data_IF_063848786078
#
_entry.id   IF_063848786078
#
_cell.length_a   1.000
_cell.length_b   1.000
_cell.length_c   1.000
_cell.angle_alpha   90.00
_cell.angle_beta   90.00
_cell.angle_gamma   90.00
#
_symmetry.space_group_name_H-M   'P 1'
#
loop_
_entity.id
_entity.type
_entity.pdbx_description
1 polymer ?
#
# COMPACT_ATOMS: atom_id res chain seq x y z
N UNK A 1 17.83 -5.24 -43.52
CA UNK A 1 16.99 -5.30 -42.65
C UNK A 1 15.84 -4.11 -42.66
N UNK A 2 14.75 -4.65 -42.57
CA UNK A 2 13.72 -3.72 -42.92
C UNK A 2 13.73 -2.79 -41.22
N UNK A 3 13.02 -1.67 -41.76
CA UNK A 3 13.45 -0.72 -40.40
C UNK A 3 12.75 -1.08 -39.47
N UNK A 4 11.14 -1.84 -39.89
CA UNK A 4 10.42 -2.46 -38.83
C UNK A 4 11.04 -3.70 -37.91
N UNK A 5 11.71 -4.68 -38.22
CA UNK A 5 12.52 -5.63 -37.63
C UNK A 5 13.94 -4.75 -36.18
N UNK A 6 14.34 -3.63 -37.79
CA UNK A 6 15.34 -2.94 -36.43
C UNK A 6 14.84 -2.43 -35.47
N UNK A 7 13.55 -1.91 -35.32
CA UNK A 7 12.84 -1.51 -34.44
C UNK A 7 12.45 -2.12 -33.06
N UNK A 8 11.97 -3.23 -33.60
CA UNK A 8 11.62 -4.60 -32.80
C UNK A 8 12.99 -4.84 -31.64
N UNK A 9 14.09 -5.19 -32.75
CA UNK A 9 14.83 -5.55 -32.11
C UNK A 9 15.77 -4.67 -30.56
N UNK A 10 15.23 -3.31 -31.17
CA UNK A 10 15.70 -2.32 -30.39
C UNK A 10 14.81 -2.53 -28.90
N UNK A 11 13.77 -2.85 -29.12
CA UNK A 11 12.24 -2.52 -28.17
C UNK A 11 12.39 -3.93 -27.12
N UNK A 12 13.22 -5.21 -28.27
CA UNK A 12 13.69 -6.35 -27.30
C UNK A 12 14.85 -6.24 -26.60
N UNK A 13 15.98 -5.48 -27.22
CA UNK A 13 16.84 -5.45 -26.37
C UNK A 13 17.06 -4.13 -25.22
N UNK A 14 16.37 -3.43 -25.46
CA UNK A 14 15.87 -2.36 -24.07
C UNK A 14 15.25 -2.93 -22.78
N UNK A 15 14.40 -4.02 -23.19
CA UNK A 15 13.61 -4.93 -22.47
C UNK A 15 14.75 -5.47 -22.08
N UNK A 16 15.42 -6.48 -22.25
CA UNK A 16 16.19 -7.19 -22.07
C UNK A 16 17.22 -6.67 -20.86
N UNK A 17 17.62 -5.57 -21.06
CA UNK A 17 18.33 -4.89 -20.95
C UNK A 17 18.03 -4.28 -19.62
N UNK A 18 16.73 -3.76 -19.44
CA UNK A 18 16.09 -3.43 -18.60
C UNK A 18 15.58 -4.60 -17.51
N UNK A 19 15.63 -5.84 -17.82
CA UNK A 19 15.26 -7.01 -16.91
C UNK A 19 17.18 -7.65 -16.12
N UNK A 20 17.72 -7.44 -17.13
CA UNK A 20 19.05 -7.41 -16.54
C UNK A 20 19.69 -6.68 -15.45
N UNK A 21 19.40 -5.54 -15.76
CA UNK A 21 20.16 -4.30 -14.74
C UNK A 21 19.39 -4.31 -13.73
N UNK A 22 17.92 -4.57 -13.74
CA UNK A 22 17.39 -4.56 -12.44
C UNK A 22 18.15 -5.82 -11.56
N UNK A 23 18.03 -7.05 -12.02
CA UNK A 23 18.79 -8.05 -11.91
C UNK A 23 20.05 -8.25 -11.18
N UNK A 24 21.11 -7.18 -11.98
CA UNK A 24 22.32 -6.61 -11.22
C UNK A 24 22.01 -5.46 -9.97
N UNK A 25 21.06 -4.82 -10.26
CA UNK A 25 20.90 -3.83 -9.33
C UNK A 25 20.49 -4.71 -7.82
N UNK A 26 19.96 -5.59 -8.03
CA UNK A 26 19.25 -6.47 -7.20
C UNK A 26 17.83 -5.45 -5.81
N UNK A 27 17.88 -5.50 -4.73
CA UNK A 27 17.05 -4.55 -4.10
C UNK A 27 17.78 -3.14 -3.58
N UNK A 28 18.30 -2.93 -4.67
CA UNK A 28 18.76 -1.48 -4.03
C UNK A 28 18.26 -0.45 -4.97
N UNK A 29 17.76 -0.83 -6.07
CA UNK A 29 16.02 0.34 -6.74
C UNK A 29 14.99 -1.14 -6.47
N UNK A 30 14.10 -0.05 -6.15
CA UNK A 30 12.53 -1.31 -5.89
C UNK A 30 11.64 -0.93 -7.01
N UNK A 31 12.37 -1.07 -7.98
CA UNK A 31 11.27 -1.27 -9.20
C UNK A 31 10.43 -2.45 -9.81
N UNK A 32 9.75 -2.43 -10.20
CA UNK A 32 9.19 -3.70 -10.69
C UNK A 32 9.17 -4.36 -11.94
N UNK A 33 8.63 -5.28 -12.11
CA UNK A 33 8.67 -5.37 -13.69
C UNK A 33 8.50 -4.99 -14.73
N UNK A 34 7.38 -4.06 -14.88
CA UNK A 34 7.14 -3.39 -15.41
C UNK A 34 8.17 -1.96 -16.12
N UNK A 35 8.41 -1.70 -14.74
CA UNK A 35 8.98 -0.43 -14.76
C UNK A 35 10.72 -0.37 -14.91
N UNK A 36 11.16 -1.68 -15.01
CA UNK A 36 12.35 -1.99 -15.22
C UNK A 36 12.13 -2.01 -17.12
N UNK A 37 11.16 -2.77 -17.36
CA UNK A 37 11.43 -3.23 -19.00
C UNK A 37 10.92 -1.60 -19.63
N UNK A 38 10.25 -0.45 -19.14
CA UNK A 38 10.19 0.53 -19.81
C UNK A 38 11.43 1.38 -19.56
N UNK A 39 12.19 1.26 -18.41
CA UNK A 39 13.10 2.23 -17.89
C UNK A 39 14.08 1.58 -18.75
N UNK A 40 14.56 0.21 -19.18
CA UNK A 40 15.34 -0.17 -20.34
C UNK A 40 15.14 -0.03 -21.36
N UNK A 41 13.99 0.36 -22.28
CA UNK A 41 13.52 0.42 -23.40
C UNK A 41 13.78 1.87 -23.68
N UNK A 42 13.49 2.96 -22.68
CA UNK A 42 13.70 4.19 -22.91
C UNK A 42 15.21 4.82 -22.82
N UNK A 43 15.63 4.17 -21.70
CA UNK A 43 17.07 4.49 -21.60
C UNK A 43 18.01 3.98 -22.02
N UNK A 44 17.95 2.62 -23.02
CA UNK A 44 18.34 2.15 -24.13
C UNK A 44 18.61 3.25 -25.57
N UNK A 45 17.46 3.69 -25.84
CA UNK A 45 17.01 4.51 -26.74
C UNK A 45 17.98 5.97 -26.43
N UNK A 46 17.77 6.37 -25.12
CA UNK A 46 17.89 7.42 -25.24
C UNK A 46 19.76 7.68 -25.35
N UNK A 47 20.51 6.40 -24.83
CA UNK A 47 21.70 6.10 -24.26
C UNK A 47 22.48 5.98 -26.00
N UNK A 48 21.58 5.32 -26.76
CA UNK A 48 22.07 5.13 -28.32
C UNK A 48 22.06 6.46 -29.48
N UNK A 49 20.74 6.90 -28.87
CA UNK A 49 20.60 8.64 -29.44
C UNK A 49 22.02 9.49 -28.98
N UNK A 50 22.11 9.37 -28.24
CA UNK A 50 23.00 10.32 -27.41
C UNK A 50 24.66 9.93 -28.10
N UNK A 51 24.97 9.25 -28.11
CA UNK A 51 26.63 8.65 -28.83
C UNK A 51 26.60 8.81 -30.37
N UNK A 52 25.31 8.39 -30.91
CA UNK A 52 24.90 8.33 -32.52
C UNK A 52 25.43 10.20 -32.68
N UNK A 53 24.32 11.30 -31.88
CA UNK A 53 24.71 12.62 -32.18
C UNK A 53 26.11 12.71 -31.64
N UNK A 54 26.74 12.54 -30.83
CA UNK A 54 28.34 12.82 -30.50
C UNK A 54 29.65 12.10 -31.67
N UNK A 55 29.02 10.69 -32.28
CA UNK A 55 30.05 10.13 -33.47
C UNK A 55 29.52 10.72 -34.87
N UNK A 56 28.57 11.20 -34.80
CA UNK A 56 27.94 11.43 -36.58
C UNK A 56 27.71 10.42 -37.59
N UNK A 57 26.97 9.38 -36.30
CA UNK A 57 26.05 8.56 -36.75
C UNK A 57 27.24 6.99 -37.79
N UNK A 58 28.69 6.61 -37.22
CA UNK A 58 29.30 5.85 -37.87
C UNK A 58 28.98 4.43 -36.76
N UNK A 59 27.78 3.57 -37.25
CA UNK A 59 27.45 2.64 -36.26
C UNK A 59 28.31 1.41 -36.53
N UNK A 60 28.90 1.22 -37.57
CA UNK A 60 29.81 0.05 -37.46
C UNK A 60 30.96 -0.43 -36.93
N UNK A 61 31.76 1.13 -36.62
CA UNK A 61 33.07 0.53 -35.87
C UNK A 61 32.59 1.17 -33.83
N UNK A 62 31.62 1.50 -34.07
CA UNK A 62 31.94 1.92 -32.38
C UNK A 62 30.35 1.25 -31.67
N UNK A 63 30.32 -0.08 -32.12
CA UNK A 63 28.84 -0.79 -31.12
C UNK A 63 28.76 -1.01 -30.10
N UNK A 64 30.71 -0.98 -29.21
CA UNK A 64 30.78 -1.03 -27.88
C UNK A 64 30.45 0.01 -27.30
N UNK A 65 30.70 1.23 -27.92
CA UNK A 65 30.24 2.43 -27.14
C UNK A 65 28.21 2.92 -27.01
N UNK A 66 28.00 2.09 -28.30
CA UNK A 66 26.60 2.05 -28.00
C UNK A 66 25.79 0.98 -26.92
N UNK A 67 26.68 0.13 -26.71
CA UNK A 67 26.12 -0.70 -25.45
C UNK A 67 26.34 0.30 -24.20
N UNK A 68 27.61 0.45 -24.20
CA UNK A 68 28.39 1.39 -23.22
C UNK A 68 26.79 2.35 -22.79
N UNK A 69 26.90 3.48 -23.66
CA UNK A 69 25.71 4.31 -23.30
C UNK A 69 24.54 3.83 -22.96
N UNK A 70 23.92 2.90 -23.83
CA UNK A 70 22.28 2.10 -23.68
C UNK A 70 22.59 1.77 -22.44
N UNK A 71 23.47 0.96 -21.87
CA UNK A 71 23.52 0.19 -20.58
C UNK A 71 23.53 2.13 -19.34
N UNK A 72 24.31 3.22 -20.14
CA UNK A 72 24.46 3.91 -19.13
C UNK A 72 22.89 5.12 -18.79
N UNK A 73 22.59 5.11 -20.03
CA UNK A 73 21.06 5.55 -20.23
C UNK A 73 20.21 4.48 -19.42
N UNK A 74 19.79 3.79 -19.50
CA UNK A 74 18.81 2.68 -18.65
C UNK A 74 19.24 3.10 -17.24
N UNK A 75 20.47 2.70 -16.88
CA UNK A 75 21.01 2.92 -15.37
C UNK A 75 20.36 4.20 -14.93
N UNK A 76 20.88 5.69 -15.65
CA UNK A 76 19.95 6.96 -15.16
C UNK A 76 18.39 6.66 -15.07
N UNK A 77 17.81 6.35 -16.36
CA UNK A 77 16.36 6.50 -16.49
C UNK A 77 16.03 5.45 -14.66
N UNK A 78 16.32 4.16 -14.58
CA UNK A 78 15.77 3.52 -13.82
C UNK A 78 16.22 4.12 -12.12
N UNK A 79 17.62 5.22 -12.43
CA UNK A 79 17.94 5.55 -10.93
C UNK A 79 16.81 6.96 -10.73
N UNK A 80 16.47 7.24 -11.80
CA UNK A 80 15.61 8.29 -12.21
C UNK A 80 13.96 8.03 -11.54
N UNK A 81 13.54 6.99 -12.08
CA UNK A 81 11.88 6.29 -11.91
C UNK A 81 12.16 6.16 -10.38
N UNK A 82 13.49 4.79 -10.21
CA UNK A 82 13.58 4.77 -8.73
C UNK A 82 13.17 5.57 -7.79
N UNK A 83 13.66 6.77 -8.15
CA UNK A 83 13.78 7.98 -7.73
C UNK A 83 12.23 8.84 -6.74
N UNK A 84 11.32 8.96 -8.43
CA UNK A 84 10.04 9.13 -8.43
C UNK A 84 9.27 8.34 -7.80
N UNK A 85 9.87 6.77 -7.92
CA UNK A 85 8.47 5.83 -7.44
C UNK A 85 8.53 5.25 -5.93
N UNK A 86 9.50 6.38 -5.62
CA UNK A 86 9.94 6.36 -3.60
C UNK A 86 9.02 7.41 -3.31
N UNK A 87 7.61 6.96 -3.83
CA UNK A 87 6.57 8.43 -2.94
C UNK A 87 6.87 7.86 -1.37
N UNK A 88 7.60 8.36 -0.45
CA UNK A 88 7.55 8.23 0.96
C UNK A 88 5.85 7.99 1.14
N UNK A 89 5.69 7.13 2.00
CA UNK A 89 4.14 6.93 2.42
C UNK A 89 4.17 7.94 3.24
N UNK A 90 2.64 8.59 3.19
CA UNK A 90 2.36 9.88 4.09
C UNK A 90 2.52 9.47 5.29
N UNK A 91 2.87 10.65 5.79
CA UNK A 91 3.10 10.95 7.44
C UNK A 91 1.01 10.94 7.93
N UNK A 92 1.08 10.96 9.12
CA UNK A 92 -0.24 10.76 9.78
C UNK A 92 -0.25 12.34 9.88
N UNK A 93 0.05 12.96 9.88
CA UNK A 93 0.11 14.60 9.72
C UNK A 93 -0.54 15.09 8.50
N UNK A 94 0.12 14.34 7.04
CA UNK A 94 0.14 14.57 5.77
C UNK A 94 -1.52 14.14 5.55
N UNK A 95 -1.90 12.66 6.37
CA UNK A 95 -3.17 12.21 6.24
C UNK A 95 -4.07 12.93 6.96
N UNK A 96 -3.77 13.70 8.31
CA UNK A 96 -4.71 14.41 9.17
C UNK A 96 -5.18 15.40 7.84
N UNK A 97 -4.29 16.27 7.39
CA UNK A 97 -4.56 17.74 6.47
C UNK A 97 -5.42 16.68 5.20
N UNK A 98 -5.08 16.05 4.69
CA UNK A 98 -5.62 15.25 3.73
C UNK A 98 -7.35 14.88 3.96
N UNK A 99 -7.44 14.89 4.90
CA UNK A 99 -8.92 14.57 5.99
C UNK A 99 -9.49 12.95 5.40
N UNK A 100 -10.77 13.17 6.23
CA UNK A 100 -10.84 11.52 5.52
C UNK A 100 -11.48 11.79 3.98
N UNK A 101 -11.52 10.28 3.64
CA UNK A 101 -11.65 9.73 2.17
C UNK A 101 -11.76 8.28 2.27
N UNK A 102 -11.88 7.55 1.32
CA UNK A 102 -12.31 6.18 0.80
C UNK A 102 -11.34 5.60 1.64
N UNK A 103 -9.82 5.88 1.62
CA UNK A 103 -8.84 4.99 2.17
C UNK A 103 -8.42 5.67 3.40
N UNK A 104 -9.07 6.47 4.23
CA UNK A 104 -7.85 7.14 5.25
C UNK A 104 -9.51 7.36 6.22
N UNK A 105 -9.20 6.27 7.50
CA UNK A 105 -10.63 6.96 8.78
C UNK A 105 -9.78 7.28 9.59
N UNK A 106 -10.54 8.55 10.36
CA UNK A 106 -10.13 8.43 11.96
C UNK A 106 -11.35 7.95 13.08
N UNK A 107 -10.32 7.47 14.16
CA UNK A 107 -11.55 7.61 14.66
C UNK A 107 -10.72 8.00 16.52
N UNK A 108 -11.43 8.60 17.45
CA UNK A 108 -11.13 9.40 18.59
C UNK A 108 -10.21 8.11 19.58
N UNK A 109 -10.79 7.08 19.60
CA UNK A 109 -10.43 5.57 20.57
C UNK A 109 -10.82 4.74 20.23
N UNK A 110 -10.06 3.39 20.12
CA UNK A 110 -10.12 1.90 19.78
C UNK A 110 -10.86 1.20 21.19
N UNK A 111 -11.42 1.67 22.47
CA UNK A 111 -11.48 0.66 23.27
C UNK A 111 -12.65 1.57 24.27
N UNK A 112 -11.99 2.86 24.42
CA UNK A 112 -12.78 3.85 24.99
C UNK A 112 -14.03 4.50 24.60
N UNK A 113 -15.68 4.30 25.53
CA UNK A 113 -16.63 5.12 24.85
C UNK A 113 -16.57 6.62 25.68
N UNK A 114 -16.63 7.33 24.78
CA UNK A 114 -15.93 8.57 25.23
C UNK A 114 -17.11 9.47 26.51
N UNK A 115 -18.39 9.00 25.91
CA UNK A 115 -19.51 9.52 26.93
C UNK A 115 -19.27 8.65 27.97
N UNK A 116 -19.18 7.38 27.97
CA UNK A 116 -19.23 6.68 29.50
C UNK A 116 -17.82 6.81 30.48
N UNK A 117 -16.87 6.70 29.65
CA UNK A 117 -15.71 6.37 29.83
C UNK A 117 -14.90 5.14 30.33
N UNK A 118 -15.66 4.40 29.51
CA UNK A 118 -15.76 2.85 30.13
C UNK A 118 -15.84 2.50 28.68
N UNK A 119 -14.62 0.70 28.93
CA UNK A 119 -14.43 0.09 27.70
C UNK A 119 -15.92 -0.39 26.96
N UNK A 120 -16.17 -0.46 25.88
CA UNK A 120 -16.89 -0.88 25.03
C UNK A 120 -16.58 -2.03 23.93
N UNK A 121 -17.43 -2.62 23.90
CA UNK A 121 -16.32 -3.30 22.85
C UNK A 121 -17.32 -3.26 21.93
N UNK A 122 -18.18 -2.69 21.23
CA UNK A 122 -18.75 -1.72 20.62
C UNK A 122 -17.62 -0.84 19.51
N UNK A 123 -16.83 -0.01 20.50
CA UNK A 123 -16.17 0.78 20.18
C UNK A 123 -15.06 0.02 19.78
N UNK A 124 -14.80 -1.23 19.92
CA UNK A 124 -13.48 -2.35 19.74
C UNK A 124 -13.80 -2.94 18.44
N UNK A 125 -15.12 -3.06 18.37
CA UNK A 125 -15.48 -3.97 17.01
C UNK A 125 -16.04 -3.07 15.89
N UNK A 126 -15.82 -1.08 16.12
CA UNK A 126 -15.95 -0.75 14.99
C UNK A 126 -14.90 -0.56 14.47
N UNK A 127 -13.80 -0.81 15.19
CA UNK A 127 -12.30 -0.95 14.76
C UNK A 127 -12.12 -1.72 13.42
N UNK A 128 -12.44 -3.02 14.21
CA UNK A 128 -12.27 -4.42 13.46
C UNK A 128 -13.25 -4.04 11.93
N UNK A 129 -14.46 -3.41 12.08
CA UNK A 129 -15.20 -2.85 10.81
C UNK A 129 -14.74 -2.26 9.93
N UNK A 130 -13.73 -1.35 9.96
CA UNK A 130 -13.45 -0.10 9.43
C UNK A 130 -11.95 -1.07 8.72
N UNK A 131 -11.20 -1.69 9.98
CA UNK A 131 -10.25 -2.39 9.19
C UNK A 131 -10.23 -3.31 7.73
N UNK A 132 -11.69 -4.39 8.63
CA UNK A 132 -12.27 -5.17 7.18
C UNK A 132 -13.03 -4.54 6.16
N UNK A 133 -13.10 -3.14 6.13
CA UNK A 133 -13.69 -2.20 5.47
C UNK A 133 -12.41 -2.16 4.39
N UNK A 134 -11.46 -1.47 4.93
CA UNK A 134 -10.26 -0.87 4.02
C UNK A 134 -9.69 -2.13 3.17
N UNK A 135 -9.31 -3.17 3.89
CA UNK A 135 -8.87 -4.54 3.46
C UNK A 135 -9.93 -4.87 2.24
N UNK A 136 -11.07 -4.86 2.19
CA UNK A 136 -11.83 -5.22 0.77
C UNK A 136 -11.77 -4.24 0.29
N UNK A 137 -11.76 -3.05 0.02
CA UNK A 137 -11.55 -2.00 -0.95
C UNK A 137 -10.12 -1.35 -1.05
N UNK A 138 -9.71 -2.56 -0.95
CA UNK A 138 -8.24 -2.50 -1.47
C UNK A 138 -6.92 -1.40 -0.94
N UNK A 139 -7.08 -1.72 0.66
CA UNK A 139 -6.21 -0.91 1.24
C UNK A 139 -6.48 -0.05 1.92
N UNK A 140 -5.71 0.80 2.81
CA UNK A 140 -5.93 2.46 3.45
C UNK A 140 -5.06 2.25 4.77
N UNK A 141 -5.83 3.45 5.33
CA UNK A 141 -5.17 3.96 6.75
C UNK A 141 -6.34 4.41 7.86
N UNK A 142 -5.94 3.68 9.34
CA UNK A 142 -6.70 4.33 9.89
C UNK A 142 -5.86 5.10 10.86
N UNK A 143 -6.70 6.51 11.34
CA UNK A 143 -5.43 6.65 12.60
C UNK A 143 -6.33 6.72 13.63
N UNK A 144 -5.80 6.22 14.62
CA UNK A 144 -7.06 5.80 15.93
C UNK A 144 -5.82 7.49 16.98
N UNK A 145 -6.91 7.65 17.94
CA UNK A 145 -6.59 8.75 19.16
C UNK A 145 -6.33 10.38 18.30
N UNK A 146 -7.11 10.10 16.62
CA UNK A 146 -7.84 11.33 16.24
C UNK A 146 -8.84 11.95 16.14
N UNK A 147 -9.33 13.32 16.44
CA UNK A 147 -10.90 13.46 16.11
C UNK A 147 -11.98 13.69 14.78
N UNK A 148 -12.73 13.98 15.01
CA UNK A 148 -13.13 14.41 13.40
C UNK A 148 -12.87 15.47 13.11
N UNK A 149 -12.59 16.10 13.49
CA UNK A 149 -11.91 17.63 13.23
C UNK A 149 -10.24 17.63 12.87
N UNK A 150 -9.80 16.29 13.10
CA UNK A 150 -8.37 16.28 13.07
C UNK A 150 -7.82 16.35 13.70
N UNK A 151 -7.90 16.99 15.21
CA UNK A 151 -6.67 16.98 16.28
C UNK A 151 -6.40 15.65 16.84
N UNK A 152 -4.90 15.97 17.63
CA UNK A 152 -4.27 14.44 18.11
C UNK A 152 -5.28 14.62 19.76
N UNK A 153 -6.08 13.45 19.70
CA UNK A 153 -6.61 13.39 21.28
C UNK A 153 -5.69 12.27 21.74
N UNK A 154 -4.80 11.41 21.14
CA UNK A 154 -3.80 10.88 21.46
C UNK A 154 -4.42 9.07 21.95
N UNK A 155 -3.74 8.17 22.92
CA UNK A 155 -4.15 7.28 23.23
C UNK A 155 -4.56 6.71 24.53
N UNK A 156 -4.08 8.00 25.65
CA UNK A 156 -4.76 8.20 27.38
C UNK A 156 -5.63 7.38 27.39
N UNK A 157 -6.49 7.70 26.76
CA UNK A 157 -8.09 7.02 27.08
C UNK A 157 -8.34 5.24 26.95
N UNK A 158 -7.51 5.02 25.65
CA UNK A 158 -7.32 3.64 25.83
C UNK A 158 -6.67 2.91 26.65
N UNK A 159 -5.07 3.38 26.49
CA UNK A 159 -4.32 2.74 27.48
C UNK A 159 -4.42 2.35 29.00
N UNK A 160 -5.53 3.17 29.23
CA UNK A 160 -6.01 2.72 30.83
C UNK A 160 -6.86 1.62 31.34
N UNK A 161 -6.65 1.10 29.93
CA UNK A 161 -7.71 -0.03 30.56
C UNK A 161 -6.11 -1.77 30.13
N UNK A 162 -5.22 -1.00 29.94
CA UNK A 162 -4.21 -2.19 29.76
C UNK A 162 -3.46 -1.67 31.46
N UNK A 163 -2.94 -3.33 31.62
CA UNK A 163 -2.57 -3.93 32.72
C UNK A 163 -1.73 -2.26 33.39
N UNK A 164 -0.66 -2.03 31.89
CA UNK A 164 0.05 -1.04 32.58
C UNK A 164 0.07 -0.33 31.24
N UNK A 165 0.37 1.30 30.83
CA UNK A 165 -0.61 2.19 30.12
C UNK A 165 1.57 2.33 29.18
N UNK A 166 0.98 1.40 27.82
CA UNK A 166 2.10 1.20 27.48
C UNK A 166 1.60 0.73 25.95
N UNK A 167 2.36 1.75 24.87
CA UNK A 167 1.99 1.38 23.02
C UNK A 167 2.25 -0.27 23.04
N UNK A 168 3.11 -0.78 23.30
CA UNK A 168 3.84 -2.18 22.54
C UNK A 168 2.39 -3.10 23.42
N UNK A 169 1.73 -2.97 24.78
CA UNK A 169 0.96 -3.99 25.03
C UNK A 169 -0.12 -3.43 24.26
N UNK A 170 -0.69 -2.11 23.77
CA UNK A 170 -1.76 -1.90 22.99
C UNK A 170 -1.54 -2.22 21.49
N UNK A 171 -0.05 -2.43 20.77
CA UNK A 171 -0.10 -3.50 19.64
C UNK A 171 -0.60 -4.64 19.72
N UNK A 172 -0.23 -5.22 21.19
CA UNK A 172 -0.50 -6.40 21.08
C UNK A 172 -2.03 -7.12 21.07
N UNK A 173 -2.91 -6.03 22.01
CA UNK A 173 -4.37 -6.05 22.21
C UNK A 173 -4.90 -6.00 20.84
N UNK A 174 -4.23 -4.78 19.95
CA UNK A 174 -5.43 -4.74 18.87
C UNK A 174 -4.99 -5.77 17.91
N UNK A 175 -3.45 -6.39 17.50
CA UNK A 175 -3.38 -7.47 16.47
C UNK A 175 -4.19 -8.53 16.97
N UNK A 176 -4.15 -8.91 19.11
CA UNK A 176 -4.84 -10.08 19.12
C UNK A 176 -5.96 -9.92 19.07
N UNK A 177 -7.16 -8.81 18.66
CA UNK A 177 -8.68 -8.07 18.18
C UNK A 177 -8.56 -8.47 17.05
N UNK A 178 -7.44 -7.88 16.38
CA UNK A 178 -7.80 -8.13 14.56
C UNK A 178 -7.62 -9.78 14.53
N UNK A 179 -6.98 -10.23 14.93
CA UNK A 179 -6.81 -11.66 14.81
C UNK A 179 -7.99 -12.70 15.24
N UNK A 180 -8.77 -12.06 15.93
CA UNK A 180 -9.89 -12.70 16.74
C UNK A 180 -11.09 -12.65 15.67
N UNK A 181 -10.97 -11.54 15.12
CA UNK A 181 -12.28 -10.74 14.53
C UNK A 181 -12.29 -11.15 13.13
N UNK A 182 -11.19 -10.66 12.44
CA UNK A 182 -10.62 -10.35 10.61
C UNK A 182 -10.18 -11.81 10.90
N UNK A 183 -9.31 -12.87 11.04
CA UNK A 183 -8.68 -13.92 11.36
C UNK A 183 -7.09 -14.04 11.19
N UNK A 184 -6.22 -14.56 10.86
CA UNK A 184 -4.43 -14.14 11.19
C UNK A 184 -4.30 -13.65 10.09
N UNK A 185 -4.65 -14.08 8.67
CA UNK A 185 -3.93 -13.82 7.18
C UNK A 185 -4.37 -12.31 6.89
N UNK A 186 -5.69 -12.17 7.72
CA UNK A 186 -6.11 -10.50 7.36
C UNK A 186 -5.44 -10.04 7.97
N UNK A 187 -5.00 -10.51 9.65
CA UNK A 187 -4.08 -9.63 10.65
C UNK A 187 -2.83 -9.10 10.13
N UNK A 188 -2.17 -10.71 9.25
CA UNK A 188 -0.93 -9.76 8.77
C UNK A 188 -0.35 -9.21 7.86
N UNK A 189 -1.73 -8.44 7.22
CA UNK A 189 -1.62 -7.63 6.10
C UNK A 189 -1.46 -6.46 7.00
N UNK A 190 -1.69 -5.86 8.30
CA UNK A 190 -1.99 -5.24 8.99
C UNK A 190 -0.41 -4.47 9.79
N UNK A 191 0.13 -3.71 9.42
CA UNK A 191 1.44 -2.39 9.81
C UNK A 191 0.48 -1.60 10.86
N UNK A 192 1.13 -1.96 11.69
CA UNK A 192 0.72 -0.71 13.37
C UNK A 192 2.08 -0.17 13.43
N UNK A 193 1.86 1.49 13.44
CA UNK A 193 2.63 2.57 14.24
C UNK A 193 2.48 3.76 15.22
N UNK A 194 3.19 4.23 15.79
CA UNK A 194 2.78 5.17 17.03
C UNK A 194 3.54 6.22 16.38
N UNK A 195 3.13 7.22 15.50
CA UNK A 195 3.72 8.10 15.02
C UNK A 195 3.20 10.09 16.13
N UNK A 196 3.88 10.59 15.63
CA UNK A 196 3.79 12.04 17.09
C UNK A 196 2.86 12.59 15.85
N UNK A 197 1.35 13.14 16.61
CA UNK A 197 0.98 14.00 15.72
C UNK A 197 0.94 15.25 16.89
N UNK A 198 1.82 16.53 16.20
CA UNK A 198 0.87 17.37 17.63
C UNK A 198 1.73 17.13 18.95
N UNK A 199 3.19 16.77 19.11
CA UNK A 199 3.68 16.02 19.75
C UNK A 199 2.69 14.78 21.03
N UNK A 200 1.57 14.50 20.32
CA UNK A 200 0.98 13.74 21.15
C UNK A 200 1.11 12.40 19.94
N UNK A 201 1.01 10.81 21.11
CA UNK A 201 1.23 9.81 20.22
C UNK A 201 -0.10 9.32 19.86
N UNK A 202 -0.24 8.60 18.65
CA UNK A 202 -1.11 8.44 17.84
C UNK A 202 -0.96 6.58 17.63
N UNK A 203 -2.24 6.06 17.30
CA UNK A 203 -1.81 5.33 16.49
C UNK A 203 -2.22 4.81 15.01
N UNK A 204 -1.05 5.00 13.97
CA UNK A 204 -1.29 5.06 12.58
C UNK A 204 -1.24 2.80 12.47
N UNK A 205 -2.67 2.44 12.00
CA UNK A 205 -2.89 1.56 11.18
C UNK A 205 -2.89 1.36 10.03
N UNK A 206 -2.24 0.71 9.25
CA UNK A 206 -2.14 0.37 7.68
C UNK A 206 -2.11 -0.53 7.04
N UNK A 207 -3.79 -0.82 6.50
CA UNK A 207 -4.23 -2.12 6.20
C UNK A 207 -3.74 -2.15 4.43
N UNK A 208 -3.17 -3.08 4.02
CA UNK A 208 -3.20 -3.56 2.35
C UNK A 208 -4.26 -4.31 2.56
N UNK A 209 -4.12 -3.96 0.80
CA UNK A 209 -5.60 -4.23 0.16
C UNK A 209 -5.45 -5.98 0.18
N UNK A 210 -6.80 -6.57 0.42
CA UNK A 210 -6.64 -7.94 0.33
C UNK A 210 -6.86 -8.34 -0.73
N UNK A 211 -6.05 -9.52 -1.17
CA UNK A 211 -6.05 -10.74 -2.39
C UNK A 211 -7.45 -11.78 -2.04
N UNK A 212 -8.09 -11.55 -1.34
CA UNK A 212 -9.09 -12.49 -1.35
C UNK A 212 -10.51 -11.13 -0.24
N UNK A 213 -11.35 -11.99 -0.21
CA UNK A 213 -12.99 -11.36 0.58
C UNK A 213 -12.00 -11.41 2.35
N UNK A 214 -12.64 -10.32 3.12
CA UNK A 214 -12.07 -10.71 4.58
C UNK A 214 -13.38 -10.28 4.76
N UNK A 215 -13.28 -11.36 6.11
CA UNK A 215 -14.83 -11.45 6.43
C UNK A 215 -14.53 -10.96 8.12
N UNK A 216 -15.49 -10.50 8.83
CA UNK A 216 -15.66 -9.99 10.25
C UNK A 216 -16.60 -11.12 11.09
N UNK A 217 -16.10 -11.79 12.47
CA UNK A 217 -16.70 -12.47 12.83
C UNK A 217 -16.79 -11.75 14.48
N UNK A 218 -17.85 -10.78 14.40
CA UNK A 218 -18.70 -10.29 15.61
C UNK A 218 -18.86 -11.14 16.60
N UNK A 219 -18.74 -12.09 16.59
CA UNK A 219 -18.69 -13.29 18.07
C UNK A 219 -19.34 -14.56 17.88
N UNK A 220 -19.17 -15.19 18.58
CA UNK A 220 -19.46 -16.38 18.75
C UNK A 220 -20.89 -17.25 18.39
N UNK A 221 -21.20 -17.59 17.20
CA UNK A 221 -22.90 -18.11 16.56
C UNK A 221 -23.16 -16.65 16.50
N UNK A 222 -22.72 -15.86 15.80
CA UNK A 222 -22.97 -14.99 15.04
C UNK A 222 -22.81 -14.72 13.37
N UNK A 223 -23.51 -14.62 12.10
CA UNK A 223 -23.07 -14.58 11.04
C UNK A 223 -21.86 -14.17 11.04
N UNK A 224 -21.03 -14.34 9.84
CA UNK A 224 -19.79 -13.57 9.49
C UNK A 224 -20.53 -12.38 8.54
N UNK A 225 -19.44 -11.13 8.47
CA UNK A 225 -19.91 -9.97 7.84
C UNK A 225 -18.94 -9.72 7.29
N UNK A 226 -19.31 -9.42 5.45
CA UNK A 226 -18.57 -8.36 5.04
C UNK A 226 -19.04 -7.11 4.62
N UNK A 227 -17.71 -6.05 5.77
CA UNK A 227 -17.70 -4.64 5.34
C UNK A 227 -17.11 -4.19 3.92
N UNK A 228 -17.07 -3.18 3.50
CA UNK A 228 -16.77 -2.47 2.28
C UNK A 228 -16.61 -0.91 3.25
N UNK A 229 -15.49 -0.27 2.10
CA UNK A 229 -16.32 1.51 2.04
C UNK A 229 -16.81 1.60 0.69
N UNK A 230 -17.95 3.02 1.41
CA UNK A 230 -18.42 3.22 -0.32
C UNK A 230 -18.49 5.24 0.59
N UNK A 231 -17.38 5.46 -0.58
CA UNK A 231 -16.95 7.14 -0.05
C UNK A 231 -16.38 7.07 0.79
N UNK A 232 -17.05 7.75 2.08
CA UNK A 232 -16.07 7.95 3.59
C UNK A 232 -16.93 7.20 4.34
N UNK A 233 -18.07 6.13 3.79
CA UNK A 233 -18.86 5.48 4.75
C UNK A 233 -18.50 4.14 4.66
N UNK A 234 -18.09 3.08 5.65
CA UNK A 234 -18.23 1.87 6.53
C UNK A 234 -19.45 1.63 6.16
N UNK A 235 -19.92 -0.18 5.04
CA UNK A 235 -20.79 -0.40 4.54
C UNK A 235 -21.16 -1.78 5.20
N UNK A 236 -21.64 -3.06 5.56
CA UNK A 236 -22.10 -3.88 6.04
C UNK A 236 -22.90 -4.30 4.42
N UNK A 237 -21.90 -5.21 3.71
CA UNK A 237 -23.04 -5.68 2.45
C UNK A 237 -24.15 -6.82 3.26
N UNK A 238 -25.07 -7.07 2.03
CA UNK A 238 -25.84 -8.17 2.52
C UNK A 238 -25.25 -9.65 0.97
N UNK A 239 -25.79 -10.51 1.44
CA UNK A 239 -25.24 -11.76 1.47
C UNK A 239 -25.32 -11.58 0.10
N UNK A 240 -26.16 -11.41 -1.06
CA UNK A 240 -26.13 -10.82 -2.45
C UNK A 240 -24.92 -10.37 -2.64
N UNK A 241 -25.28 -9.14 -2.19
CA UNK A 241 -24.50 -7.90 -2.31
C UNK A 241 -23.09 -8.73 -2.05
N UNK A 242 -22.53 -9.14 -1.26
CA UNK A 242 -21.18 -9.67 -0.97
C UNK A 242 -20.64 -10.76 -1.69
N UNK A 243 -21.73 -11.59 -2.08
CA UNK A 243 -21.06 -12.34 -3.70
C UNK A 243 -20.98 -11.90 -4.46
N UNK A 244 -22.11 -10.97 -4.89
CA UNK A 244 -21.65 -9.75 -6.61
C UNK A 244 -20.20 -9.13 -6.24
N UNK A 245 -19.85 -8.51 -5.28
CA UNK A 245 -18.91 -7.03 -4.76
C UNK A 245 -17.82 -8.47 -4.96
N UNK A 246 -17.52 -9.50 -4.06
CA UNK A 246 -16.54 -10.51 -4.26
C UNK A 246 -16.20 -11.36 -5.68
N UNK A 247 -17.52 -11.32 -6.48
CA UNK A 247 -17.31 -12.29 -7.94
C UNK A 247 -16.77 -11.02 -8.73
N UNK A 248 -16.70 -9.75 -8.56
CA UNK A 248 -16.25 -8.25 -9.62
C UNK A 248 -14.73 -7.72 -9.29
N UNK A 249 -14.76 -7.78 -7.70
CA UNK A 249 -13.39 -7.00 -7.24
C UNK A 249 -12.32 -8.61 -7.65
N UNK A 250 -12.29 -9.64 -7.16
CA UNK A 250 -11.17 -10.33 -6.88
C UNK A 250 -11.60 -11.39 -8.18
N UNK A 251 -12.52 -11.35 -8.79
CA UNK A 251 -12.49 -13.02 -10.10
C UNK A 251 -13.21 -14.20 -8.82
N UNK A 252 -14.02 -14.92 -10.04
CA UNK A 252 -14.59 -16.09 -9.39
C UNK A 252 -13.49 -16.96 -9.40
N UNK A 253 -12.42 -16.98 -10.18
CA UNK A 253 -11.28 -17.96 -9.64
C UNK A 253 -10.85 -18.01 -8.27
N UNK A 254 -10.63 -16.35 -7.77
CA UNK A 254 -10.00 -16.15 -6.90
C UNK A 254 -10.78 -16.58 -5.16
N UNK A 255 -12.34 -16.98 -4.95
CA UNK A 255 -12.88 -17.20 -4.26
C UNK A 255 -13.41 -18.54 -3.82
N UNK A 256 -12.09 -19.47 -4.29
CA UNK A 256 -11.87 -20.43 -3.71
C UNK A 256 -10.55 -20.89 -2.68
#
# INVERSE_FOLDING_TARGET
>A
MSLSVAFLLALVFGAALGLAMRQLMGNRVRLGWSEAVLSGIVGSAIGALTISLIRGGYYREHWLGMLLSSALGTLIVMVLVGYFTRQPRPTAAELVAAGESARVEFKSTARCNLHTGQRDEKIEMVVSKTVAALANSGGGDLLIGVDDAGQARGLDDDLKFMKQPDLDRYELWLRDHLSKTLGSTASANVEVTFPLLDDTPICHLRMLGATRPVFLTPGKGQPVQMWVRVGNSTRQLGVDEALSYAADHWGRRRLR
#
